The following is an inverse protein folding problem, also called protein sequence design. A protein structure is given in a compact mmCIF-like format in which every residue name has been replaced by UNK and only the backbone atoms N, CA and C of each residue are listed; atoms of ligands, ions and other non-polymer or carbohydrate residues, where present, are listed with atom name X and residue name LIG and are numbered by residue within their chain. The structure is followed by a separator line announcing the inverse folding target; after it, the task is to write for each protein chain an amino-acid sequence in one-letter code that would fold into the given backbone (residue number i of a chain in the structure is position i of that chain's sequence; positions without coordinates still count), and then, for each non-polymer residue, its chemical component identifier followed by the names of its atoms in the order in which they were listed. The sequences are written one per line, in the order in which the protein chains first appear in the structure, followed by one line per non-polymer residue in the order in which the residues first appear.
data_IF_613997877080
#
_entry.id   IF_613997877080
#
_cell.length_a   1.000
_cell.length_b   1.000
_cell.length_c   1.000
_cell.angle_alpha   90.00
_cell.angle_beta   90.00
_cell.angle_gamma   90.00
#
_symmetry.space_group_name_H-M   'P 1'
#
loop_
_entity.id
_entity.type
_entity.pdbx_description
1 polymer ?
#
# COMPACT_ATOMS: atom_id res chain seq x y z
N UNK A 1 9.61 -0.65 -16.51
CA UNK A 1 10.40 -0.16 -15.65
C UNK A 1 9.73 -0.70 -14.40
N UNK A 2 10.42 -0.43 -13.12
CA UNK A 2 10.19 -0.43 -12.49
C UNK A 2 10.16 1.04 -11.46
N UNK A 3 8.91 1.24 -10.62
CA UNK A 3 8.77 2.43 -10.11
C UNK A 3 9.90 2.33 -8.98
N UNK A 4 9.78 3.84 -8.08
CA UNK A 4 10.70 4.17 -6.86
C UNK A 4 9.66 3.71 -5.81
N UNK A 5 8.50 3.84 -6.03
CA UNK A 5 7.10 2.56 -4.80
C UNK A 5 7.18 1.63 -4.79
N UNK A 6 7.63 0.44 -5.64
CA UNK A 6 7.53 -0.96 -6.07
C UNK A 6 9.67 -0.81 -5.53
N UNK A 7 10.25 -0.28 -5.99
CA UNK A 7 11.44 -0.43 -5.65
C UNK A 7 11.99 -0.50 -4.04
N UNK A 8 11.02 0.56 -3.20
CA UNK A 8 10.65 0.62 -2.02
C UNK A 8 9.68 -0.30 -0.92
N UNK A 9 8.89 -0.30 -1.25
CA UNK A 9 8.22 -1.69 -0.85
C UNK A 9 8.70 -3.14 -0.70
N UNK A 10 9.43 -3.56 -2.33
CA UNK A 10 9.63 -4.64 -2.05
C UNK A 10 11.49 -4.50 -1.44
N UNK A 11 12.24 -3.91 -1.57
CA UNK A 11 13.76 -3.20 -0.40
C UNK A 11 12.82 -3.21 0.87
N UNK A 12 12.16 -3.04 1.63
CA UNK A 12 11.12 -2.97 3.01
C UNK A 12 11.31 -4.40 3.15
N UNK A 13 9.99 -4.86 2.36
CA UNK A 13 9.83 -6.56 2.40
C UNK A 13 11.07 -6.89 2.66
N UNK A 14 11.93 -7.43 1.46
CA UNK A 14 13.21 -8.06 1.51
C UNK A 14 14.16 -7.86 3.01
N UNK A 15 14.27 -6.56 3.43
CA UNK A 15 15.15 -6.34 4.77
C UNK A 15 14.26 -7.08 5.48
N UNK A 16 12.96 -7.59 5.66
CA UNK A 16 12.56 -8.52 6.86
C UNK A 16 12.21 -10.13 6.36
N UNK A 17 13.18 -10.62 5.05
CA UNK A 17 12.91 -12.02 4.96
C UNK A 17 11.61 -11.61 3.80
N UNK A 18 10.60 -10.99 4.19
CA UNK A 18 9.17 -11.17 3.68
C UNK A 18 9.46 -11.22 1.90
N UNK A 19 10.23 -10.56 1.09
CA UNK A 19 9.52 -10.54 -0.66
C UNK A 19 9.23 -11.65 -1.08
N UNK A 20 10.25 -13.11 -0.51
CA UNK A 20 9.86 -14.27 -1.56
C UNK A 20 8.03 -14.26 -1.20
N UNK A 21 7.86 -14.53 0.05
CA UNK A 21 6.51 -14.88 0.87
C UNK A 21 5.18 -13.92 -0.33
N UNK A 22 5.67 -12.62 -0.19
CA UNK A 22 4.82 -12.05 -1.48
C UNK A 22 4.59 -11.88 -2.60
N UNK A 23 5.65 -12.52 -3.13
CA UNK A 23 5.74 -12.65 -4.29
C UNK A 23 5.21 -14.45 -4.85
N UNK A 24 5.62 -15.15 -3.61
CA UNK A 24 4.92 -16.46 -4.47
C UNK A 24 3.62 -16.99 -3.68
N UNK A 25 3.07 -16.67 -2.37
CA UNK A 25 2.00 -17.01 -1.84
C UNK A 25 0.52 -17.36 -2.38
N UNK A 26 -0.08 -16.84 -3.59
CA UNK A 26 -1.01 -16.06 -3.80
C UNK A 26 -1.59 -14.94 -2.70
N UNK A 27 -1.79 -15.52 -1.58
CA UNK A 27 -2.19 -14.69 -0.63
C UNK A 27 -0.88 -14.01 0.16
N UNK A 28 -1.22 -12.59 0.65
CA UNK A 28 0.24 -12.36 1.82
C UNK A 28 -0.82 -11.17 2.85
N UNK A 29 0.01 -11.00 4.13
CA UNK A 29 -0.30 -9.62 4.57
C UNK A 29 0.54 -9.63 5.77
N UNK A 30 1.56 -8.32 6.16
CA UNK A 30 1.86 -7.92 6.80
C UNK A 30 1.70 -6.51 7.34
N UNK A 31 1.69 -6.31 8.75
CA UNK A 31 1.84 -4.97 9.48
C UNK A 31 3.05 -4.87 10.12
N UNK A 32 4.06 -3.58 9.74
CA UNK A 32 4.77 -2.95 10.41
C UNK A 32 4.37 -1.56 11.37
N UNK A 33 4.89 -1.73 12.64
CA UNK A 33 4.87 -0.86 13.67
C UNK A 33 6.23 -0.05 14.11
N UNK A 34 6.26 1.35 13.93
CA UNK A 34 7.32 2.11 14.20
C UNK A 34 6.81 3.89 14.84
N UNK A 35 6.91 3.73 15.82
CA UNK A 35 6.01 5.25 16.86
C UNK A 35 7.36 5.69 16.34
N UNK A 36 6.69 7.33 16.00
CA UNK A 36 5.33 8.00 16.11
C UNK A 36 5.26 7.83 14.96
N UNK A 37 5.12 6.86 14.71
CA UNK A 37 4.28 6.99 12.32
C UNK A 37 3.32 5.06 12.99
N UNK A 38 2.03 5.85 11.96
CA UNK A 38 1.06 5.26 12.13
C UNK A 38 1.77 3.53 10.95
N UNK A 39 1.00 2.71 11.41
CA UNK A 39 1.17 1.19 11.17
C UNK A 39 1.36 1.46 9.88
N UNK A 40 2.28 0.65 9.02
CA UNK A 40 2.26 0.69 7.55
C UNK A 40 1.67 -1.25 7.05
N UNK A 41 0.99 -1.31 6.57
CA UNK A 41 0.67 -2.38 6.31
C UNK A 41 0.51 -3.02 4.71
N UNK A 42 1.24 -3.95 4.39
CA UNK A 42 1.34 -4.52 2.86
C UNK A 42 0.41 -5.79 2.66
N UNK A 43 -0.28 -5.62 2.00
CA UNK A 43 -1.24 -6.69 1.37
C UNK A 43 -0.81 -7.15 0.09
N UNK A 44 -1.38 -8.69 -0.41
CA UNK A 44 -1.39 -8.90 -1.65
C UNK A 44 -2.92 -10.34 -1.58
N UNK A 45 -3.60 -10.12 -2.71
CA UNK A 45 -4.58 -10.77 -2.38
C UNK A 45 -4.75 -11.05 -4.32
N UNK A 46 -4.17 -12.17 -4.70
CA UNK A 46 -4.05 -12.86 -5.87
C UNK A 46 -3.07 -11.41 -6.72
N UNK A 47 -4.13 -11.18 -7.57
CA UNK A 47 -3.70 -9.97 -8.22
C UNK A 47 -3.73 -8.45 -7.86
N UNK A 48 -4.11 -8.20 -7.12
CA UNK A 48 -3.97 -7.25 -6.04
C UNK A 48 -3.13 -6.87 -4.89
N UNK A 49 -2.87 -5.68 -4.93
CA UNK A 49 -1.82 -5.16 -3.62
C UNK A 49 -2.73 -4.18 -3.20
N UNK A 50 -2.82 -4.13 -1.85
CA UNK A 50 -2.55 -3.12 -0.94
C UNK A 50 -1.89 -2.63 -0.22
N UNK A 51 -0.88 -1.13 -0.28
CA UNK A 51 -0.34 -0.72 1.19
C UNK A 51 -0.73 0.56 1.90
N UNK A 52 -0.84 0.46 2.61
CA UNK A 52 -1.87 1.53 3.67
C UNK A 52 -1.23 1.74 5.16
N UNK A 53 -1.37 3.06 5.22
CA UNK A 53 -1.27 3.25 7.00
C UNK A 53 -2.25 3.41 7.31
N UNK A 54 -2.51 2.87 8.92
CA UNK A 54 -3.91 2.92 9.41
C UNK A 54 -3.66 4.09 11.11
N UNK A 55 -4.80 4.70 11.12
CA UNK A 55 -4.93 5.10 12.49
C UNK A 55 -5.88 5.14 13.31
N UNK A 56 -6.23 4.84 14.52
CA UNK A 56 -7.35 4.75 15.10
C UNK A 56 -7.97 6.27 15.57
N UNK A 57 -9.36 5.64 15.75
CA UNK A 57 -10.31 7.03 15.46
C UNK A 57 -11.21 6.70 16.49
N UNK A 58 -11.88 6.57 17.41
CA UNK A 58 -12.86 6.13 17.77
C UNK A 58 -13.05 4.26 18.16
N UNK A 59 -11.76 4.01 18.00
CA UNK A 59 -11.93 2.21 17.75
C UNK A 59 -11.83 2.14 16.64
N UNK A 60 -12.70 2.80 15.59
CA UNK A 60 -12.57 2.18 13.89
C UNK A 60 -11.01 2.38 13.66
N UNK A 61 -10.39 1.37 12.76
CA UNK A 61 -9.22 1.58 11.74
C UNK A 61 -9.77 2.93 10.46
N UNK A 62 -9.45 3.69 10.25
CA UNK A 62 -9.34 4.86 9.37
C UNK A 62 -8.00 4.37 8.79
N UNK A 63 -7.96 4.16 7.21
CA UNK A 63 -6.98 4.41 6.64
C UNK A 63 -6.19 6.00 6.13
N UNK A 64 -5.32 6.07 5.70
CA UNK A 64 -4.68 7.20 5.30
C UNK A 64 -3.56 7.41 5.16
N UNK A 65 -2.91 7.28 3.72
CA UNK A 65 -3.53 6.79 2.72
C UNK A 65 -3.82 4.96 2.63
N UNK A 66 -4.63 4.45 1.82
CA UNK A 66 -4.72 3.23 1.37
C UNK A 66 -4.39 3.44 -0.48
N UNK A 67 -3.66 2.88 -0.62
CA UNK A 67 -3.37 2.57 -1.83
C UNK A 67 -3.41 1.67 -2.44
N UNK A 68 -4.63 0.83 -4.23
CA UNK A 68 -4.89 -0.20 -4.41
C UNK A 68 -3.74 0.01 -6.08
N UNK A 69 -3.13 -1.14 -6.43
CA UNK A 69 -1.93 -1.92 -7.12
C UNK A 69 -2.33 -2.88 -7.50
N UNK A 70 -2.15 -2.68 -9.11
CA UNK A 70 -2.25 -4.09 -9.83
C UNK A 70 -1.04 -4.83 -9.39
N UNK A 71 -1.09 -6.19 -9.41
CA UNK A 71 0.22 -7.48 -9.33
C UNK A 71 0.16 -8.07 -10.70
N UNK A 72 1.03 -8.02 -11.44
CA UNK A 72 2.98 -7.75 -11.23
C UNK A 72 3.44 -6.43 -11.22
N UNK A 73 2.42 -5.80 -12.23
CA UNK A 73 2.84 -4.64 -12.88
C UNK A 73 3.13 -3.23 -11.67
N UNK A 74 2.29 -3.39 -10.87
CA UNK A 74 2.88 -2.13 -9.92
C UNK A 74 1.58 -0.93 -9.97
N UNK A 75 0.92 -1.00 -10.73
CA UNK A 75 -0.16 -0.11 -11.65
C UNK A 75 -1.07 0.47 -10.79
N UNK A 76 -1.35 1.80 -10.30
CA UNK A 76 -2.42 2.04 -9.62
C UNK A 76 -3.56 2.04 -10.06
N UNK A 77 -4.43 1.35 -8.90
CA UNK A 77 -5.74 0.86 -9.11
C UNK A 77 -6.71 1.56 -8.70
N UNK A 78 -6.49 2.08 -7.40
CA UNK A 78 -7.50 2.93 -6.51
C UNK A 78 -6.50 3.37 -5.35
N UNK A 79 -7.19 4.82 -4.76
CA UNK A 79 -6.64 5.08 -3.97
C UNK A 79 -7.86 5.37 -2.68
N UNK A 80 -7.21 5.29 -1.30
CA UNK A 80 -8.85 5.80 -0.03
C UNK A 80 -7.83 6.66 0.72
N UNK A 81 -8.69 7.96 1.38
CA UNK A 81 -7.80 8.26 2.29
C UNK A 81 -8.78 8.57 3.47
N UNK A 82 -8.40 9.82 4.43
CA UNK A 82 -8.97 9.72 5.27
C UNK A 82 -10.80 9.91 5.13
N UNK A 83 -11.80 9.70 6.01
CA UNK A 83 -13.09 10.18 6.08
C UNK A 83 -13.59 9.75 4.46
N UNK A 84 -13.10 8.57 3.95
CA UNK A 84 -13.80 7.55 3.11
C UNK A 84 -14.01 8.16 1.55
N UNK A 85 -12.80 9.09 1.72
CA UNK A 85 -12.47 9.76 0.36
C UNK A 85 -11.92 8.38 -0.57
N UNK A 86 -12.96 7.53 -1.03
CA UNK A 86 -11.69 6.73 -2.70
C UNK A 86 -12.27 6.80 -3.72
N UNK A 87 -11.06 6.94 -4.75
CA UNK A 87 -10.89 7.41 -6.06
C UNK A 87 -10.42 5.92 -6.79
N UNK A 88 -11.22 5.68 -7.71
CA UNK A 88 -10.95 4.40 -8.40
C UNK A 88 -10.36 5.10 -10.00
N UNK A 89 -9.13 4.40 -10.44
CA UNK A 89 -8.51 4.41 -11.74
C UNK A 89 -9.96 4.22 -12.83
N UNK A 90 -10.97 2.88 -12.96
CA UNK A 90 -11.98 2.83 -13.61
C UNK A 90 -13.20 3.34 -12.43
N UNK A 91 -14.32 3.55 -13.65
CA UNK A 91 -15.72 3.90 -12.87
C UNK A 91 -16.33 3.49 -13.64
N UNK A 92 -17.55 2.23 -12.89
CA UNK A 92 -18.57 1.72 -13.49
C UNK A 92 -19.86 2.64 -13.48
N UNK A 93 -20.69 3.50 -14.56
CA UNK A 93 -21.71 4.08 -14.35
C UNK A 93 -22.39 3.60 -15.86
N UNK A 94 -23.65 3.50 -15.69
CA UNK A 94 -24.52 3.51 -16.57
C UNK A 94 -23.96 1.84 -17.68
N UNK A 95 -23.37 1.13 -17.26
CA UNK A 95 -23.39 -0.02 -17.31
C UNK A 95 -21.83 -0.02 -18.60
N UNK A 96 -20.84 0.82 -18.58
CA UNK A 96 -20.09 1.36 -19.28
C UNK A 96 -18.37 2.06 -17.55
N UNK A 97 -17.23 1.03 -18.45
CA UNK A 97 -16.54 1.25 -17.44
C UNK A 97 -15.71 2.93 -17.98
N UNK A 98 -15.50 4.00 -17.28
CA UNK A 98 -15.32 4.70 -17.79
C UNK A 98 -13.64 4.93 -17.13
N UNK A 99 -12.67 5.37 -17.82
CA UNK A 99 -11.49 5.81 -17.20
C UNK A 99 -10.81 6.86 -16.71
N UNK A 100 -10.52 7.43 -15.76
CA UNK A 100 -9.69 8.51 -15.51
C UNK A 100 -8.36 8.63 -15.80
N UNK A 101 -8.11 9.94 -16.61
CA UNK A 101 -6.89 9.89 -17.36
C UNK A 101 -5.85 10.72 -16.66
N UNK A 102 -6.63 10.90 -15.43
CA UNK A 102 -5.52 11.96 -14.69
C UNK A 102 -4.97 11.17 -13.19
N UNK A 103 -6.05 10.40 -12.61
CA UNK A 103 -5.62 9.10 -11.97
C UNK A 103 -4.18 8.63 -11.95
N UNK A 104 -3.94 8.20 -13.32
CA UNK A 104 -2.69 7.22 -13.46
C UNK A 104 -1.37 8.44 -13.27
N UNK A 105 -1.57 9.74 -13.58
CA UNK A 105 -0.17 10.88 -12.92
C UNK A 105 -0.24 10.94 -12.04
N UNK A 106 -1.51 11.60 -11.45
CA UNK A 106 -1.90 12.00 -10.16
C UNK A 106 -1.20 11.11 -8.98
N UNK A 107 -1.65 9.86 -9.04
CA UNK A 107 -1.53 8.56 -7.46
C UNK A 107 -0.02 7.87 -8.04
N UNK A 108 0.34 8.10 -9.01
CA UNK A 108 1.83 7.49 -9.42
C UNK A 108 3.32 8.69 -9.01
N UNK A 109 2.44 10.30 -8.87
CA UNK A 109 3.28 10.95 -8.44
C UNK A 109 3.21 11.12 -6.70
N UNK A 110 2.02 11.03 -6.28
CA UNK A 110 1.60 10.71 -4.93
C UNK A 110 2.61 9.73 -4.17
N UNK A 111 2.68 8.64 -5.17
CA UNK A 111 3.64 6.94 -5.04
C UNK A 111 5.02 7.40 -4.46
N UNK A 112 5.24 8.07 -5.51
CA UNK A 112 7.04 8.58 -5.85
C UNK A 112 7.08 9.46 -5.07
N UNK A 113 6.47 10.56 -4.23
CA UNK A 113 6.40 11.22 -3.09
C UNK A 113 6.69 10.07 -1.44
N UNK A 114 5.52 9.53 -1.75
CA UNK A 114 5.13 8.72 -0.20
C UNK A 114 6.12 7.87 0.01
N UNK A 115 7.19 6.89 -1.13
CA UNK A 115 8.13 6.22 -1.75
C UNK A 115 9.36 7.03 -0.90
N UNK A 116 9.35 8.18 -1.13
CA UNK A 116 10.81 9.22 -0.35
C UNK A 116 10.64 8.81 1.09
N UNK A 117 9.38 9.09 1.31
CA UNK A 117 8.57 9.87 2.86
C UNK A 117 9.38 7.90 3.75
N UNK A 118 8.91 7.16 3.41
CA UNK A 118 9.11 5.72 3.55
C UNK A 118 10.30 5.00 3.33
N UNK A 119 11.44 5.72 2.54
CA UNK A 119 12.87 5.48 2.99
C UNK A 119 13.53 6.49 3.84
N UNK A 120 12.82 7.88 4.29
CA UNK A 120 13.80 9.04 5.08
C UNK A 120 13.30 8.77 6.40
N UNK A 121 11.88 7.81 6.79
CA UNK A 121 11.55 7.25 8.56
C UNK A 121 12.08 6.28 8.33
N UNK A 122 12.88 5.46 7.53
CA UNK A 122 13.83 4.39 7.88
C UNK A 122 13.36 2.80 8.19
N UNK A 123 11.90 2.50 7.57
CA UNK A 123 10.86 1.35 8.13
C UNK A 123 11.73 0.16 7.75
N UNK A 124 12.38 0.31 6.65
CA UNK A 124 13.06 -0.82 6.42
C UNK A 124 14.31 -1.24 7.34
N UNK A 125 15.05 -0.50 8.24
CA UNK A 125 15.49 -0.89 9.45
C UNK A 125 14.86 -0.76 11.04
N UNK A 126 14.09 0.22 10.87
CA UNK A 126 14.18 0.62 12.09
C UNK A 126 12.06 0.15 12.34
N UNK A 127 11.24 -0.20 11.34
CA UNK A 127 10.16 -0.88 11.58
C UNK A 127 9.77 -2.17 12.24
N UNK A 128 9.32 -2.52 12.78
CA UNK A 128 9.41 -4.24 13.39
C UNK A 128 7.96 -4.50 13.02
N UNK A 129 7.93 -6.07 11.96
CA UNK A 129 6.81 -7.09 11.92
C UNK A 129 5.93 -6.86 12.85
N UNK A 130 4.53 -6.89 12.99
CA UNK A 130 3.71 -7.10 14.48
C UNK A 130 3.26 -8.65 14.22
N UNK A 131 3.09 -9.14 15.41
CA UNK A 131 3.23 -10.55 15.50
C UNK A 131 2.24 -10.46 16.38
N UNK A 132 0.95 -10.87 15.93
CA UNK A 132 -0.51 -10.62 17.02
C UNK A 132 -0.65 -11.97 18.02
N UNK A 133 -0.26 -11.70 18.83
CA UNK A 133 0.07 -12.49 20.63
C UNK A 133 -1.29 -13.61 20.64
N UNK A 134 -1.62 -14.31 19.59
CA UNK A 134 -2.73 -14.93 19.05
C UNK A 134 -2.86 -16.30 18.32
N UNK A 135 -1.53 -16.66 19.45
CA UNK A 135 -1.81 -18.39 19.04
C UNK A 135 -3.08 -18.97 20.48
#
# INVERSE_FOLDING_TARGET
MTTLFQETIEHLLKSHHLLDAFQTREDFHVRFDMPPYQPLVIERHGELISVAHYYEQNGDLIADPDVELHYPSWTPTAITQALGYRRGKFIERDGKTYVDARFHKEVSSFLALWARNIKAQGWAVKGQVHHDERD
#
